data_IF_060809238828
#
_entry.id   IF_060809238828
#
_cell.length_a   1.000
_cell.length_b   1.000
_cell.length_c   1.000
_cell.angle_alpha   90.00
_cell.angle_beta   90.00
_cell.angle_gamma   90.00
#
_symmetry.space_group_name_H-M   'P 1'
#
loop_
_entity.id
_entity.type
_entity.pdbx_description
1 polymer ?
#
# COMPACT_ATOMS: atom_id res chain seq x y z
N UNK A 1 17.15 29.71 -14.38
CA UNK A 1 16.18 28.69 -13.33
C UNK A 1 16.45 27.32 -13.18
N UNK A 2 17.68 26.40 -12.22
CA UNK A 2 18.20 25.46 -12.01
C UNK A 2 17.54 24.88 -11.09
N UNK A 3 16.72 23.48 -11.63
CA UNK A 3 16.08 22.33 -10.81
C UNK A 3 16.80 22.26 -9.85
N UNK A 4 16.89 22.62 -8.85
CA UNK A 4 17.55 21.64 -7.17
C UNK A 4 16.98 20.48 -7.21
N UNK A 5 17.10 19.46 -7.76
CA UNK A 5 17.06 18.09 -7.43
C UNK A 5 17.42 17.61 -5.95
N UNK A 6 15.90 17.75 -5.06
CA UNK A 6 15.75 16.88 -3.80
C UNK A 6 16.92 15.96 -3.49
N UNK A 7 17.93 15.75 -2.64
CA UNK A 7 18.64 14.07 -2.93
C UNK A 7 18.01 13.17 -1.97
N UNK A 8 16.27 13.40 -1.43
CA UNK A 8 15.76 12.82 -0.51
C UNK A 8 14.89 12.00 -1.33
N UNK A 9 14.19 12.37 -3.13
CA UNK A 9 12.75 11.90 -3.57
C UNK A 9 13.04 10.85 -4.39
N UNK A 10 12.65 9.51 -4.10
CA UNK A 10 12.78 8.66 -5.36
C UNK A 10 13.07 8.82 -6.89
N UNK A 11 14.10 8.52 -7.65
CA UNK A 11 13.60 8.53 -8.79
C UNK A 11 12.31 8.22 -9.37
N UNK A 12 12.07 8.51 -10.69
CA UNK A 12 10.46 9.09 -11.03
C UNK A 12 10.67 6.91 -11.73
N UNK A 13 9.28 6.33 -11.44
CA UNK A 13 9.91 4.69 -11.92
C UNK A 13 8.61 4.86 -12.71
N UNK A 14 9.25 3.84 -14.05
CA UNK A 14 7.68 3.56 -15.43
C UNK A 14 8.08 2.07 -15.57
N UNK A 15 6.73 1.84 -15.87
CA UNK A 15 6.66 0.26 -16.18
C UNK A 15 5.94 0.72 -17.90
N UNK A 16 7.24 0.75 -18.70
CA UNK A 16 6.64 1.04 -20.08
C UNK A 16 6.33 0.03 -21.07
N UNK A 17 6.25 -1.19 -20.40
CA UNK A 17 5.46 -2.64 -20.91
C UNK A 17 4.02 -2.31 -20.50
N UNK A 18 3.34 -1.89 -19.26
CA UNK A 18 2.33 -1.76 -18.73
C UNK A 18 1.71 -0.47 -20.12
N UNK A 19 2.58 0.21 -20.26
CA UNK A 19 2.43 1.55 -20.72
C UNK A 19 1.98 1.16 -22.11
N UNK A 20 2.36 0.31 -22.76
CA UNK A 20 2.27 -0.09 -24.32
C UNK A 20 0.99 -0.58 -24.23
N UNK A 21 0.79 -1.92 -23.42
CA UNK A 21 -0.24 -2.81 -23.51
C UNK A 21 -1.44 -1.37 -23.03
N UNK A 22 -1.40 -1.05 -22.35
CA UNK A 22 -2.77 0.85 -22.46
C UNK A 22 -3.25 1.24 -23.19
N UNK A 23 -2.01 2.01 -24.12
CA UNK A 23 -1.61 2.47 -25.60
C UNK A 23 -2.58 1.27 -26.38
N UNK A 24 -2.67 0.26 -26.59
CA UNK A 24 -2.78 -0.86 -27.67
C UNK A 24 -4.19 -1.29 -27.24
N UNK A 25 -4.87 -1.18 -25.78
CA UNK A 25 -5.81 -1.48 -25.66
C UNK A 25 -6.91 -0.22 -26.03
N UNK A 26 -6.21 1.04 -25.59
CA UNK A 26 -7.09 2.20 -25.93
C UNK A 26 -7.59 2.41 -27.63
N UNK A 27 -6.41 1.84 -28.72
CA UNK A 27 -6.11 2.13 -29.79
C UNK A 27 -7.27 1.07 -30.10
N UNK A 28 -7.73 0.07 -29.75
CA UNK A 28 -8.69 -1.05 -30.09
C UNK A 28 -10.07 -0.05 -29.68
N UNK A 29 -9.97 0.23 -28.31
CA UNK A 29 -11.36 0.74 -28.07
C UNK A 29 -12.00 1.96 -28.78
N UNK A 30 -10.66 3.05 -29.56
CA UNK A 30 -11.19 3.96 -30.51
C UNK A 30 -11.72 3.25 -31.94
N UNK A 31 -11.70 1.98 -32.21
CA UNK A 31 -12.00 1.08 -32.90
C UNK A 31 -13.40 0.45 -33.19
N UNK A 32 -14.14 1.25 -31.69
CA UNK A 32 -15.15 0.48 -30.99
C UNK A 32 -15.43 -0.94 -30.81
N UNK A 33 -13.78 -1.55 -30.54
CA UNK A 33 -13.78 -2.37 -29.93
C UNK A 33 -13.75 -2.55 -28.50
N UNK A 34 -15.00 -3.77 -27.97
CA UNK A 34 -15.57 -3.81 -26.24
C UNK A 34 -14.15 -5.12 -25.71
N UNK A 35 -13.15 -4.69 -24.76
CA UNK A 35 -12.12 -5.48 -24.31
C UNK A 35 -12.88 -5.78 -22.76
N UNK A 36 -12.01 -6.94 -22.13
CA UNK A 36 -12.43 -7.61 -21.24
C UNK A 36 -11.23 -8.31 -20.51
N UNK A 37 -10.69 -8.31 -19.27
CA UNK A 37 -9.34 -8.37 -18.45
C UNK A 37 -9.62 -9.89 -18.62
N UNK A 38 -8.26 -10.56 -18.62
CA UNK A 38 -8.02 -12.05 -18.58
C UNK A 38 -7.71 -12.13 -16.89
N UNK A 39 -7.36 -11.11 -16.09
CA UNK A 39 -7.03 -10.95 -14.98
C UNK A 39 -7.94 -9.94 -14.17
N UNK A 40 -7.95 -10.71 -12.63
CA UNK A 40 -8.54 -9.77 -11.79
C UNK A 40 -8.19 -8.43 -11.36
N UNK A 41 -8.86 -7.31 -11.89
CA UNK A 41 -8.23 -5.97 -11.80
C UNK A 41 -7.95 -5.57 -10.50
N UNK A 42 -8.03 -5.90 -9.18
CA UNK A 42 -7.59 -6.18 -7.84
C UNK A 42 -6.15 -6.38 -7.78
N UNK A 43 -6.22 -7.21 -8.65
CA UNK A 43 -4.39 -7.13 -8.29
C UNK A 43 -3.66 -6.84 -8.65
N UNK A 44 -3.81 -5.50 -9.74
CA UNK A 44 -2.89 -4.35 -10.48
C UNK A 44 -2.18 -5.07 -11.06
N UNK A 45 -2.40 -5.72 -11.87
CA UNK A 45 -1.57 -6.08 -13.20
C UNK A 45 -2.52 -6.48 -14.39
N UNK A 46 -4.02 -6.09 -13.81
CA UNK A 46 -5.02 -5.94 -15.13
C UNK A 46 -4.98 -4.20 -15.48
N UNK A 47 -5.69 -4.29 -16.69
CA UNK A 47 -6.39 -3.86 -17.19
C UNK A 47 -7.82 -3.28 -16.67
N UNK A 48 -8.31 -2.35 -16.42
CA UNK A 48 -8.89 -1.35 -15.63
C UNK A 48 -10.68 -1.96 -16.22
N UNK A 49 -10.63 -3.41 -17.16
CA UNK A 49 -11.73 -3.88 -17.40
C UNK A 49 -12.53 -5.11 -16.73
N UNK A 50 -13.67 -5.18 -17.03
CA UNK A 50 -14.47 -5.95 -16.71
C UNK A 50 -13.55 -7.53 -16.64
N UNK A 51 -13.83 -8.26 -15.39
CA UNK A 51 -13.41 -9.47 -15.02
C UNK A 51 -13.74 -10.68 -16.34
N UNK A 52 -12.92 -11.15 -16.94
CA UNK A 52 -13.87 -12.47 -18.11
C UNK A 52 -14.63 -13.31 -17.16
N UNK A 53 -14.41 -13.87 -16.06
CA UNK A 53 -14.40 -14.73 -15.29
C UNK A 53 -15.57 -14.68 -13.94
N UNK A 54 -16.01 -13.11 -14.21
CA UNK A 54 -17.18 -12.84 -13.61
C UNK A 54 -18.79 -13.47 -13.94
N UNK A 55 -18.24 -13.63 -15.37
CA UNK A 55 -19.14 -13.04 -16.48
C UNK A 55 -20.12 -14.45 -16.21
N UNK A 56 -21.35 -14.17 -15.68
CA UNK A 56 -22.16 -15.57 -15.81
C UNK A 56 -22.65 -16.21 -16.87
N UNK A 57 -22.62 -17.66 -16.90
CA UNK A 57 -22.59 -18.61 -17.64
C UNK A 57 -21.74 -18.75 -18.32
N UNK A 58 -20.42 -18.35 -18.38
CA UNK A 58 -18.81 -18.65 -19.66
C UNK A 58 -18.64 -19.79 -20.03
N UNK A 59 -18.55 -20.33 -20.63
CA UNK A 59 -18.55 -21.76 -21.24
C UNK A 59 -17.48 -21.84 -22.67
N UNK A 60 -16.80 -22.85 -22.84
CA UNK A 60 -15.90 -22.67 -23.88
C UNK A 60 -16.93 -22.62 -25.27
N UNK A 61 -16.12 -21.24 -26.03
CA UNK A 61 -16.10 -21.24 -27.42
C UNK A 61 -16.15 -22.16 -28.21
N UNK A 62 -16.91 -21.86 -29.42
CA UNK A 62 -16.26 -22.64 -30.92
C UNK A 62 -15.24 -22.32 -31.60
N UNK A 63 -14.68 -22.70 -31.99
CA UNK A 63 -13.43 -21.53 -33.43
C UNK A 63 -14.29 -20.72 -34.03
N UNK A 64 -13.52 -19.54 -34.10
CA UNK A 64 -12.26 -18.96 -33.62
C UNK A 64 -12.48 -18.47 -32.06
N UNK A 65 -12.93 -18.57 -31.66
CA UNK A 65 -13.57 -17.90 -30.21
C UNK A 65 -13.50 -18.90 -28.97
N UNK A 66 -12.57 -18.49 -27.63
CA UNK A 66 -11.72 -18.96 -26.79
C UNK A 66 -13.05 -19.00 -25.86
N UNK A 67 -13.81 -18.12 -25.77
CA UNK A 67 -15.31 -18.52 -24.71
C UNK A 67 -16.66 -17.81 -25.31
N UNK A 68 -17.77 -18.16 -24.45
CA UNK A 68 -18.82 -17.40 -25.32
C UNK A 68 -19.81 -17.53 -23.87
N UNK A 69 -20.82 -17.10 -23.81
CA UNK A 69 -22.15 -17.13 -23.06
C UNK A 69 -23.62 -16.06 -23.51
N UNK A 70 -24.43 -15.99 -23.08
CA UNK A 70 -25.51 -15.32 -23.71
C UNK A 70 -25.58 -14.55 -24.17
N UNK A 71 -24.79 -13.82 -23.66
CA UNK A 71 -24.73 -12.21 -24.26
C UNK A 71 -23.75 -11.70 -25.49
N UNK A 72 -22.81 -13.03 -26.00
CA UNK A 72 -21.43 -13.09 -26.97
C UNK A 72 -20.97 -13.79 -26.83
N UNK A 73 -19.48 -13.40 -27.63
CA UNK A 73 -18.46 -13.85 -27.60
C UNK A 73 -16.84 -13.73 -27.42
N UNK A 74 -16.36 -14.32 -26.96
CA UNK A 74 -14.95 -13.44 -26.32
C UNK A 74 -13.67 -14.18 -27.39
N UNK A 75 -12.75 -13.58 -27.53
CA UNK A 75 -11.58 -14.12 -28.44
C UNK A 75 -10.62 -13.37 -27.68
N UNK A 76 -9.64 -14.50 -27.12
CA UNK A 76 -8.22 -13.78 -26.83
C UNK A 76 -7.41 -13.20 -27.45
N UNK A 77 -7.04 -12.00 -27.14
CA UNK A 77 -6.00 -11.01 -27.98
C UNK A 77 -4.63 -11.07 -27.16
N UNK A 78 -3.65 -11.67 -27.81
CA UNK A 78 -2.14 -12.16 -27.00
C UNK A 78 -1.38 -10.53 -27.00
N UNK A 79 -1.82 -10.00 -27.64
CA UNK A 79 -0.57 -8.74 -27.32
C UNK A 79 -1.05 -7.65 -26.49
N UNK A 80 -2.71 -7.85 -26.04
CA UNK A 80 -3.52 -7.02 -25.08
C UNK A 80 -3.33 -7.70 -23.78
N UNK A 81 -2.93 -9.09 -23.82
CA UNK A 81 -3.19 -10.27 -22.24
C UNK A 81 -4.72 -9.86 -22.08
N UNK A 82 -6.17 -9.50 -23.26
CA UNK A 82 -6.90 -9.31 -22.76
C UNK A 82 -8.00 -9.91 -23.83
N UNK A 83 -9.12 -9.95 -23.12
CA UNK A 83 -10.07 -11.04 -24.71
C UNK A 83 -11.05 -9.60 -25.22
N UNK A 84 -11.31 -9.68 -26.24
CA UNK A 84 -11.90 -9.17 -27.53
C UNK A 84 -13.63 -9.58 -27.04
N UNK A 85 -14.64 -9.04 -26.71
CA UNK A 85 -15.65 -9.19 -26.51
C UNK A 85 -16.97 -9.03 -27.99
N UNK A 86 -17.13 -9.67 -28.61
CA UNK A 86 -18.51 -9.45 -29.80
C UNK A 86 -19.55 -9.59 -29.14
N UNK A 87 -20.71 -9.08 -28.71
CA UNK A 87 -21.88 -9.00 -28.21
C UNK A 87 -22.51 -9.54 -29.63
N UNK A 88 -23.70 -10.49 -28.90
CA UNK A 88 -24.89 -10.95 -30.06
C UNK A 88 -26.03 -10.14 -30.63
N UNK A 89 -26.64 -8.94 -29.74
CA UNK A 89 -27.35 -8.34 -29.87
C UNK A 89 -26.92 -6.59 -29.58
N UNK A 90 -25.76 -6.24 -29.23
CA UNK A 90 -24.98 -5.36 -28.68
C UNK A 90 -25.63 -5.31 -27.22
N UNK A 91 -25.98 -6.53 -26.67
CA UNK A 91 -26.15 -6.71 -24.94
C UNK A 91 -24.47 -6.91 -24.09
N UNK A 92 -24.23 -6.90 -23.09
CA UNK A 92 -24.10 -6.56 -22.39
C UNK A 92 -24.13 -7.80 -21.21
N UNK A 93 -23.25 -8.63 -20.46
CA UNK A 93 -23.17 -9.10 -19.20
C UNK A 93 -23.93 -8.19 -18.50
N UNK A 94 -24.57 -8.37 -17.14
CA UNK A 94 -24.78 -7.66 -15.99
C UNK A 94 -23.56 -7.15 -15.25
N UNK A 95 -23.94 -5.88 -14.43
CA UNK A 95 -22.55 -5.12 -13.71
C UNK A 95 -21.75 -4.56 -15.04
N UNK A 96 -21.99 -5.06 -15.74
CA UNK A 96 -20.51 -4.26 -16.93
C UNK A 96 -21.05 -2.49 -17.08
N UNK A 97 -22.48 -2.06 -16.73
CA UNK A 97 -23.03 -1.31 -16.99
C UNK A 97 -22.04 0.40 -16.07
N UNK A 98 -21.13 -0.33 -15.11
CA UNK A 98 -20.54 0.19 -14.11
C UNK A 98 -19.36 0.64 -14.89
N UNK A 99 -18.77 0.31 -15.90
CA UNK A 99 -17.52 0.57 -16.48
C UNK A 99 -18.31 1.18 -18.03
N UNK A 100 -17.45 2.32 -18.15
CA UNK A 100 -17.25 2.88 -19.31
C UNK A 100 -16.54 1.99 -20.52
N UNK A 101 -17.35 1.34 -21.46
CA UNK A 101 -16.56 0.72 -22.16
C UNK A 101 -16.15 1.18 -23.67
N UNK A 102 -16.59 2.20 -23.45
CA UNK A 102 -16.15 2.91 -24.69
C UNK A 102 -15.52 4.19 -24.70
N UNK A 103 -14.91 4.65 -23.59
CA UNK A 103 -14.26 5.19 -23.76
C UNK A 103 -12.91 4.35 -23.39
N UNK A 104 -12.02 5.30 -24.37
CA UNK A 104 -10.49 4.41 -24.47
C UNK A 104 -9.55 4.56 -23.26
N UNK A 105 -8.91 3.61 -22.79
CA UNK A 105 -7.87 3.54 -21.34
C UNK A 105 -6.85 4.47 -21.89
N UNK A 106 -6.95 5.00 -19.94
CA UNK A 106 -6.01 6.29 -20.53
C UNK A 106 -4.87 6.14 -19.54
N UNK A 107 -3.69 5.87 -20.25
CA UNK A 107 -2.72 5.85 -19.07
C UNK A 107 -1.95 7.12 -18.73
N UNK A 108 -2.04 6.95 -17.40
CA UNK A 108 -1.73 8.39 -16.32
C UNK A 108 -1.07 8.20 -15.31
N UNK A 109 0.04 9.62 -14.72
CA UNK A 109 1.09 9.72 -13.96
C UNK A 109 0.48 9.61 -12.75
N UNK A 110 0.75 8.75 -11.82
CA UNK A 110 0.63 8.86 -10.36
C UNK A 110 1.54 9.72 -9.69
N UNK A 111 1.55 10.95 -8.77
CA UNK A 111 1.86 11.64 -8.05
C UNK A 111 1.98 11.09 -6.98
N UNK A 112 2.77 10.72 -5.74
CA UNK A 112 2.64 9.97 -4.87
C UNK A 112 3.49 11.36 -3.99
N UNK A 113 2.17 11.12 -3.22
CA UNK A 113 2.30 12.51 -1.77
C UNK A 113 3.10 11.29 -0.21
N UNK A 114 4.44 11.45 -0.39
CA UNK A 114 4.77 10.01 1.33
C UNK A 114 4.73 10.80 2.19
N UNK A 115 4.37 12.08 2.41
CA UNK A 115 4.11 12.48 3.64
C UNK A 115 2.36 12.43 4.05
N UNK A 116 1.88 12.19 3.16
CA UNK A 116 -0.13 12.09 3.53
C UNK A 116 -0.43 10.85 2.93
N UNK A 117 0.38 9.70 2.92
CA UNK A 117 0.18 9.19 2.21
C UNK A 117 -0.91 8.76 1.16
N UNK A 118 -0.90 9.53 -0.28
CA UNK A 118 -1.46 9.95 -0.97
C UNK A 118 -1.52 9.33 -2.33
N UNK A 119 -2.07 9.55 -3.35
CA UNK A 119 -1.56 9.12 -4.99
C UNK A 119 -2.24 9.92 -5.45
N UNK A 120 -1.80 10.99 -5.87
CA UNK A 120 -2.93 11.94 -7.21
C UNK A 120 -2.91 11.55 -8.80
N UNK A 121 -3.75 11.20 -9.33
CA UNK A 121 -4.16 10.91 -10.56
C UNK A 121 -4.61 12.31 -11.10
N UNK A 122 -4.20 13.27 -12.23
CA UNK A 122 -4.55 14.48 -12.61
C UNK A 122 -4.78 13.94 -13.97
N UNK A 123 -5.96 14.59 -14.68
CA UNK A 123 -6.63 14.04 -16.35
C UNK A 123 -6.68 15.97 -16.20
N UNK A 124 -6.97 15.56 -18.10
CA UNK A 124 -7.52 17.19 -18.12
C UNK A 124 -8.65 17.94 -17.64
N UNK A 125 -9.80 16.27 -17.21
CA UNK A 125 -11.12 16.82 -17.08
C UNK A 125 -11.48 16.49 -15.32
N UNK A 126 -10.60 15.92 -14.81
CA UNK A 126 -10.57 15.43 -13.51
C UNK A 126 -9.51 15.11 -12.72
N UNK A 127 -9.98 15.30 -11.17
CA UNK A 127 -8.09 14.55 -10.46
C UNK A 127 -8.85 13.81 -9.46
N UNK A 128 -7.93 12.41 -9.69
CA UNK A 128 -8.52 11.41 -8.52
C UNK A 128 -7.43 11.32 -7.56
N UNK A 129 -7.92 11.25 -5.94
CA UNK A 129 -7.21 11.09 -4.98
C UNK A 129 -7.15 10.25 -4.40
N UNK A 130 -6.75 9.19 -4.34
CA UNK A 130 -6.34 7.53 -3.83
C UNK A 130 -5.43 8.20 -1.99
N UNK A 131 -6.37 7.70 -0.88
CA UNK A 131 -6.23 7.38 -0.19
C UNK A 131 -5.18 6.40 0.81
N UNK A 132 -4.41 6.42 1.92
CA UNK A 132 -3.94 5.29 3.22
C UNK A 132 -3.00 4.33 1.56
N UNK A 133 -2.44 5.28 0.95
CA UNK A 133 -1.36 4.41 -0.24
C UNK A 133 0.28 4.12 0.35
N UNK A 134 0.46 2.61 0.64
CA UNK A 134 1.77 2.58 1.41
C UNK A 134 2.72 2.55 0.71
N UNK A 135 3.40 3.93 0.67
CA UNK A 135 4.40 4.38 0.37
C UNK A 135 5.68 4.14 0.66
N UNK A 136 5.85 3.09 1.59
CA UNK A 136 6.87 2.40 2.12
C UNK A 136 7.13 1.37 0.93
N UNK A 137 6.49 1.15 0.01
CA UNK A 137 6.30 -0.61 -0.46
C UNK A 137 7.12 -0.10 -1.60
N UNK A 138 8.06 -1.26 -2.54
CA UNK A 138 9.03 -0.78 -3.12
C UNK A 138 8.22 -0.16 -4.53
N UNK A 139 8.66 0.48 -5.80
CA UNK A 139 7.77 1.53 -6.82
C UNK A 139 7.14 0.20 -7.22
N UNK A 140 7.60 -1.13 -7.86
CA UNK A 140 6.57 -1.91 -8.67
C UNK A 140 5.58 -2.19 -8.37
N UNK A 141 5.30 -3.13 -6.72
CA UNK A 141 4.26 -3.08 -5.58
C UNK A 141 3.29 -2.14 -5.49
N UNK A 142 3.84 -0.70 -5.54
CA UNK A 142 3.31 0.53 -5.33
C UNK A 142 2.25 0.89 -6.45
N UNK A 143 3.01 0.65 -7.68
CA UNK A 143 2.13 0.62 -8.82
C UNK A 143 1.21 -0.12 -8.86
N UNK A 144 0.95 -1.01 -8.69
CA UNK A 144 0.24 -2.16 -8.76
C UNK A 144 -0.84 -1.86 -7.72
N UNK A 145 -0.65 -1.26 -6.83
CA UNK A 145 -1.75 -1.23 -5.56
C UNK A 145 -2.70 0.03 -5.73
N UNK A 146 -1.47 0.92 -6.12
CA UNK A 146 -2.33 2.28 -7.07
C UNK A 146 -3.08 1.82 -8.21
N UNK A 147 -3.13 0.66 -8.96
CA UNK A 147 -3.67 0.37 -10.17
C UNK A 147 -5.07 -0.52 -9.52
N UNK A 148 -4.64 -1.54 -8.90
CA UNK A 148 -5.86 -1.73 -7.91
C UNK A 148 -6.78 -1.31 -7.53
N UNK A 149 -6.53 0.26 -7.10
CA UNK A 149 -7.73 1.30 -6.00
C UNK A 149 -8.33 1.89 -7.61
N UNK A 150 -7.54 2.03 -8.33
CA UNK A 150 -7.98 3.21 -9.64
C UNK A 150 -9.42 1.92 -10.26
N UNK A 151 -8.46 0.97 -10.53
CA UNK A 151 -9.65 -0.14 -10.84
C UNK A 151 -10.95 -0.71 -10.15
N UNK A 152 -11.34 0.08 -9.19
CA UNK A 152 -12.08 -0.44 -8.14
C UNK A 152 -13.13 0.72 -8.27
N UNK A 153 -12.71 2.26 -8.97
CA UNK A 153 -13.43 3.08 -9.46
C UNK A 153 -14.11 3.14 -10.86
N UNK A 154 -13.65 1.92 -11.40
CA UNK A 154 -14.50 1.56 -12.64
C UNK A 154 -14.41 2.59 -13.92
N UNK A 155 -13.11 3.33 -13.38
CA UNK A 155 -12.78 4.29 -14.45
C UNK A 155 -11.93 3.97 -15.49
N UNK A 156 -11.46 4.55 -16.70
CA UNK A 156 -10.44 3.94 -17.55
C UNK A 156 -9.51 4.56 -17.39
N UNK A 157 -8.49 4.64 -16.17
CA UNK A 157 -7.30 5.38 -15.62
C UNK A 157 -6.17 3.87 -15.39
N UNK A 158 -5.44 3.76 -16.14
CA UNK A 158 -3.94 3.48 -15.64
C UNK A 158 -3.02 3.83 -15.56
N UNK A 159 -2.57 4.13 -13.67
CA UNK A 159 -1.00 4.16 -13.74
C UNK A 159 0.04 3.53 -14.34
N UNK A 160 0.82 4.45 -15.42
CA UNK A 160 1.92 3.68 -15.64
C UNK A 160 3.55 3.63 -15.21
N UNK A 161 3.36 5.19 -14.47
CA UNK A 161 4.30 6.14 -14.00
C UNK A 161 3.64 6.68 -12.71
N UNK A 162 5.02 6.34 -11.92
CA UNK A 162 4.90 7.10 -10.69
C UNK A 162 6.12 8.12 -10.52
N UNK A 163 5.23 9.42 -10.03
CA UNK A 163 6.47 10.60 -9.46
C UNK A 163 6.37 10.78 -8.24
N UNK A 164 7.22 11.63 -7.56
CA UNK A 164 7.30 11.81 -6.12
C UNK A 164 6.99 13.65 -5.57
N UNK A 165 5.88 13.77 -5.23
CA UNK A 165 5.94 15.18 -4.65
C UNK A 165 7.18 15.51 -3.91
N UNK A 166 7.27 17.05 -3.54
CA UNK A 166 8.30 17.73 -3.18
C UNK A 166 7.19 18.44 -2.10
N UNK A 167 6.86 17.44 -0.91
CA UNK A 167 6.61 17.31 0.07
C UNK A 167 7.95 18.12 1.13
N UNK A 168 7.36 19.02 1.85
CA UNK A 168 8.26 19.57 3.23
C UNK A 168 6.93 18.44 4.07
N UNK A 169 8.37 16.72 4.58
CA UNK A 169 7.79 16.15 4.89
C UNK A 169 7.44 17.06 6.69
N UNK A 170 6.23 16.75 7.00
CA UNK A 170 5.77 17.51 8.66
C UNK A 170 6.24 16.39 9.39
N UNK A 171 7.45 15.77 9.52
CA UNK A 171 7.50 14.57 10.52
C UNK A 171 6.98 14.52 11.68
N UNK A 172 6.37 13.72 12.02
CA UNK A 172 5.67 13.38 13.25
C UNK A 172 6.70 13.56 14.19
N UNK A 173 8.07 12.79 13.71
CA UNK A 173 9.66 12.84 14.74
C UNK A 173 10.40 13.34 13.84
N UNK A 174 10.77 14.67 13.81
CA UNK A 174 11.77 15.45 13.42
C UNK A 174 12.71 14.52 13.02
N UNK A 175 13.40 14.12 14.38
CA UNK A 175 14.44 13.98 14.65
C UNK A 175 14.57 11.95 14.52
N UNK A 176 13.72 11.49 13.77
CA UNK A 176 13.27 9.89 13.37
C UNK A 176 12.74 9.25 15.21
N UNK A 177 12.19 8.40 14.77
CA UNK A 177 11.00 7.61 15.63
C UNK A 177 11.28 7.21 17.16
N UNK A 178 10.97 7.94 18.19
CA UNK A 178 11.61 7.34 19.02
C UNK A 178 12.30 6.13 19.31
N UNK A 179 13.47 5.92 20.08
CA UNK A 179 13.93 4.44 19.76
C UNK A 179 14.34 4.36 21.50
N UNK A 180 14.21 3.04 22.58
CA UNK A 180 14.68 2.79 23.47
C UNK A 180 15.67 1.81 23.15
N UNK A 181 16.81 1.94 23.83
CA UNK A 181 17.87 1.18 23.27
C UNK A 181 18.65 0.20 24.46
N UNK A 182 19.36 -0.62 24.57
CA UNK A 182 20.78 -1.54 25.51
C UNK A 182 21.46 -1.61 24.61
N UNK A 183 21.83 -2.81 25.18
CA UNK A 183 23.48 -3.24 24.82
C UNK A 183 23.61 -4.14 23.71
N UNK A 184 22.23 -4.82 23.60
CA UNK A 184 21.91 -5.78 23.01
C UNK A 184 21.26 -5.62 21.56
N UNK A 185 20.28 -4.32 21.60
CA UNK A 185 19.26 -4.32 20.29
C UNK A 185 18.48 -2.87 20.82
N UNK A 186 17.82 -2.17 19.93
CA UNK A 186 16.73 -1.21 19.77
C UNK A 186 15.74 -1.51 19.22
N UNK A 187 14.64 -0.98 20.28
CA UNK A 187 12.81 -1.39 19.40
C UNK A 187 12.45 0.27 19.71
N UNK A 188 11.71 0.78 18.83
CA UNK A 188 10.84 1.69 18.41
C UNK A 188 10.12 2.03 19.30
N UNK A 189 9.32 3.01 19.77
CA UNK A 189 8.48 3.36 21.10
C UNK A 189 7.40 4.17 20.68
N UNK A 190 6.47 3.13 20.98
CA UNK A 190 4.93 3.74 20.63
C UNK A 190 4.83 4.98 21.71
N UNK A 191 4.67 4.84 23.05
CA UNK A 191 4.42 5.51 24.14
C UNK A 191 5.16 5.18 25.53
N UNK A 192 5.55 6.15 26.20
CA UNK A 192 6.78 6.19 27.04
C UNK A 192 5.94 7.11 28.34
N UNK A 193 6.22 7.08 29.55
CA UNK A 193 6.56 7.92 30.45
C UNK A 193 7.58 7.86 32.17
N UNK A 194 8.08 8.89 32.01
CA UNK A 194 9.16 8.61 33.38
C UNK A 194 8.95 9.79 33.77
N UNK A 195 9.00 9.83 35.54
CA UNK A 195 9.39 11.15 36.16
C UNK A 195 10.41 11.89 36.06
N UNK A 196 10.54 13.03 36.99
CA UNK A 196 11.68 14.13 36.45
C UNK A 196 13.18 13.74 36.98
N UNK A 197 13.31 12.73 37.69
CA UNK A 197 14.34 11.58 38.13
C UNK A 197 14.72 10.49 36.35
N UNK A 198 13.77 10.40 35.40
CA UNK A 198 13.93 9.56 34.77
C UNK A 198 13.47 8.34 35.01
N UNK A 199 13.09 8.13 35.91
CA UNK A 199 12.79 6.87 36.61
C UNK A 199 11.13 6.57 35.51
N UNK A 200 11.39 5.49 34.49
CA UNK A 200 10.65 4.65 33.89
C UNK A 200 9.48 4.02 34.69
N UNK A 201 8.15 4.76 34.10
CA UNK A 201 7.06 4.84 34.82
C UNK A 201 6.31 3.29 33.81
N UNK A 202 6.12 4.24 32.41
CA UNK A 202 5.52 3.41 31.32
C UNK A 202 6.45 3.38 29.81
N UNK A 203 6.60 2.30 29.24
CA UNK A 203 6.96 2.23 28.33
C UNK A 203 6.04 1.13 27.22
N UNK A 204 5.48 1.19 26.35
CA UNK A 204 5.00 0.84 24.78
C UNK A 204 6.67 0.60 23.43
N UNK A 205 6.43 -0.59 22.92
CA UNK A 205 7.28 -0.87 22.51
C UNK A 205 7.28 -1.72 21.22
N UNK A 206 7.60 -1.56 20.05
CA UNK A 206 7.29 -2.41 18.87
C UNK A 206 8.63 -2.76 18.35
N UNK A 207 9.09 -4.28 18.45
CA UNK A 207 10.66 -4.79 17.65
C UNK A 207 9.80 -6.11 17.75
N UNK A 208 11.34 -6.85 17.03
CA UNK A 208 11.29 -8.35 16.71
C UNK A 208 11.68 -8.55 18.64
N UNK A 209 10.74 -10.00 18.93
CA UNK A 209 10.79 -10.80 20.10
C UNK A 209 11.93 -10.42 20.79
N UNK A 210 13.47 -10.92 20.10
CA UNK A 210 14.25 -11.33 21.03
C UNK A 210 14.72 -10.12 21.45
N UNK A 211 14.75 -8.82 20.63
CA UNK A 211 15.03 -7.25 21.36
C UNK A 211 14.50 -6.82 22.04
N UNK A 212 13.40 -7.01 22.37
CA UNK A 212 11.87 -6.76 23.11
C UNK A 212 12.15 -7.77 24.34
N UNK A 213 12.44 -8.89 24.70
CA UNK A 213 13.05 -10.04 25.69
C UNK A 213 13.91 -9.37 26.26
N UNK A 214 15.32 -8.93 25.14
CA UNK A 214 15.86 -7.84 25.91
C UNK A 214 16.47 -6.98 26.74
N UNK A 215 14.80 -6.06 26.44
CA UNK A 215 14.80 -4.96 26.65
C UNK A 215 13.96 -4.71 28.13
N UNK A 216 13.14 -6.03 28.37
CA UNK A 216 12.16 -6.37 29.05
C UNK A 216 13.59 -7.35 30.59
N UNK A 217 14.05 -7.49 29.71
CA UNK A 217 15.49 -8.22 31.18
C UNK A 217 16.09 -7.24 31.50
N UNK A 218 16.26 -6.38 31.32
CA UNK A 218 17.44 -5.06 31.53
C UNK A 218 16.50 -4.20 32.42
N UNK A 219 14.70 -4.05 31.88
CA UNK A 219 13.89 -3.59 33.32
C UNK A 219 13.70 -4.24 34.32
N UNK A 220 14.10 -5.74 33.93
CA UNK A 220 13.06 -6.90 35.22
C UNK A 220 14.67 -6.44 36.19
N UNK A 221 16.18 -6.56 35.69
CA UNK A 221 17.14 -6.89 36.82
C UNK A 221 17.49 -5.59 37.36
N UNK A 222 17.18 -4.16 36.86
CA UNK A 222 17.15 -3.11 37.64
C UNK A 222 18.18 -2.73 37.21
N UNK A 223 18.66 -2.77 35.87
CA UNK A 223 19.85 -2.50 35.18
C UNK A 223 20.03 -0.60 35.06
N UNK A 224 20.46 -0.49 36.11
CA UNK A 224 20.64 1.58 35.86
C UNK A 224 21.53 1.33 34.83
N UNK A 225 21.78 2.76 34.14
CA UNK A 225 22.32 3.02 33.11
C UNK A 225 22.62 2.33 31.95
N UNK A 226 21.82 1.43 31.49
CA UNK A 226 21.62 0.32 30.42
C UNK A 226 20.82 -0.03 29.74
N UNK A 227 19.84 1.19 29.88
CA UNK A 227 18.92 1.53 29.37
C UNK A 227 18.78 3.28 28.64
N UNK A 228 18.52 3.41 27.52
CA UNK A 228 18.44 4.40 27.07
C UNK A 228 17.29 4.71 25.78
N UNK A 229 16.73 6.20 26.13
CA UNK A 229 15.66 6.76 25.37
C UNK A 229 16.05 7.99 24.70
N UNK A 230 16.15 7.75 23.24
CA UNK A 230 16.56 8.97 22.07
C UNK A 230 17.75 9.30 23.04
N UNK A 231 18.34 8.43 23.56
CA UNK A 231 20.25 8.91 24.08
C UNK A 231 19.78 9.28 25.77
N UNK A 232 19.17 9.68 26.10
CA UNK A 232 19.04 9.67 27.45
C UNK A 232 18.84 8.66 28.27
N UNK A 233 19.47 8.44 29.40
CA UNK A 233 19.31 7.89 30.65
C UNK A 233 18.10 7.17 31.20
N UNK A 234 17.13 6.32 31.16
CA UNK A 234 16.37 5.35 31.94
C UNK A 234 16.35 4.48 32.88
N UNK A 235 15.60 4.44 34.06
CA UNK A 235 16.23 4.40 35.35
C UNK A 235 15.15 3.82 35.27
N UNK A 236 15.01 1.91 35.34
CA UNK A 236 13.71 0.87 35.71
C UNK A 236 13.67 1.38 37.42
N UNK A 237 12.24 1.24 37.70
CA UNK A 237 12.01 1.55 39.22
C UNK A 237 11.90 0.14 39.95
N UNK A 238 12.39 0.09 41.34
CA UNK A 238 12.20 -0.51 42.09
C UNK A 238 10.89 -1.69 42.40
N UNK A 239 10.60 -1.55 41.43
CA UNK A 239 8.61 -2.39 41.52
C UNK A 239 8.75 -3.78 40.49
N UNK A 240 7.62 -4.17 40.48
CA UNK A 240 7.29 -4.82 39.14
C UNK A 240 6.51 -4.24 37.91
N UNK A 241 6.89 -4.60 36.87
CA UNK A 241 6.39 -4.83 35.64
C UNK A 241 4.69 -5.41 35.37
N UNK A 242 3.57 -4.77 35.02
CA UNK A 242 3.00 -5.63 34.66
C UNK A 242 3.17 -5.41 33.23
N UNK A 243 2.90 -6.09 32.06
CA UNK A 243 3.50 -6.41 30.49
C UNK A 243 2.05 -7.11 30.31
N UNK A 244 2.03 -7.01 28.92
CA UNK A 244 1.21 -7.00 27.81
C UNK A 244 1.66 -7.14 26.62
N UNK A 245 1.77 -8.48 25.77
CA UNK A 245 2.37 -8.71 24.20
C UNK A 245 1.60 -9.32 23.28
N UNK A 246 1.70 -8.49 22.17
CA UNK A 246 0.61 -8.54 21.24
C UNK A 246 1.69 -8.93 19.83
N UNK A 247 1.23 -9.92 19.08
CA UNK A 247 2.32 -10.50 18.07
C UNK A 247 1.50 -9.70 16.64
N UNK A 248 2.69 -9.29 15.67
CA UNK A 248 1.84 -8.23 14.44
C UNK A 248 2.50 -9.11 13.88
N UNK A 249 1.64 -10.37 12.78
CA UNK A 249 1.86 -11.37 12.08
C UNK A 249 2.30 -10.81 11.10
N UNK A 250 1.83 -9.36 10.12
CA UNK A 250 2.27 -9.27 9.03
C UNK A 250 3.71 -8.70 9.06
N UNK A 251 4.50 -8.33 10.23
CA UNK A 251 5.81 -7.51 10.14
C UNK A 251 6.16 -8.47 10.91
N UNK A 252 6.27 -9.51 10.99
CA UNK A 252 7.24 -10.61 11.94
C UNK A 252 7.71 -9.48 13.65
N UNK A 253 6.94 -9.24 14.07
CA UNK A 253 7.06 -7.64 14.99
C UNK A 253 6.26 -8.53 16.42
N UNK A 254 6.35 -7.69 17.08
CA UNK A 254 5.56 -7.65 18.61
C UNK A 254 5.11 -6.00 19.19
N UNK A 255 4.31 -6.08 19.62
CA UNK A 255 3.94 -5.15 20.51
C UNK A 255 4.37 -5.49 21.60
N UNK A 256 5.20 -4.91 22.57
CA UNK A 256 5.17 -5.13 24.20
C UNK A 256 4.78 -3.91 24.83
N UNK A 257 4.06 -3.54 26.42
CA UNK A 257 4.16 -2.68 27.34
C UNK A 257 3.93 -3.27 28.37
N UNK A 258 4.87 -2.13 29.01
CA UNK A 258 5.59 -2.30 30.18
C UNK A 258 4.96 -1.28 31.41
N UNK A 259 4.36 -1.35 32.27
CA UNK A 259 3.71 -0.71 33.21
C UNK A 259 4.05 -0.75 34.66
N UNK A 260 4.91 -0.33 35.72
CA UNK A 260 5.53 -0.04 36.69
C UNK A 260 4.05 -0.13 37.47
N UNK A 261 3.91 -1.15 38.28
CA UNK A 261 2.83 -1.88 39.36
C UNK A 261 2.11 -0.51 39.78
N UNK A 262 3.14 0.37 40.79
CA UNK A 262 2.25 1.64 41.58
C UNK A 262 1.47 2.97 40.57
N UNK A 263 1.60 2.39 38.90
CA UNK A 263 0.65 3.51 38.00
C UNK A 263 -0.17 2.38 37.19
N UNK A 264 -0.71 1.42 38.00
CA UNK A 264 -1.81 0.58 37.65
C UNK A 264 -2.96 1.11 38.79
N UNK A 265 -4.04 1.27 38.40
CA UNK A 265 -4.95 1.15 39.61
C UNK A 265 -5.64 0.28 40.39
N UNK A 266 -5.57 0.40 41.79
CA UNK A 266 -5.71 -0.17 42.38
C UNK A 266 -4.43 -1.74 42.89
N UNK A 267 -3.34 -0.90 42.40
CA UNK A 267 -1.77 -2.05 43.01
C UNK A 267 -0.63 -0.85 43.57
#
# INVERSE_FOLDING_TARGET
MTEKTNPGLPAPFENTYFRERAIKAANRQKHGHILVSGSKPDNGQGLPLPYIHDVPGLRRGSYPYDYECEWGRFKYEYELGSYLFTPHNGQVPPDWERYDLQTPIQPVTALIDRARCLATVKTPDREIVLRDVPVGENPYNLLQQVNAALAQSCQPFVAWRLEWVSGEFDRLWPDGVPQIRNEHGSAYVTGYAHDDAGNLIYLGVVGHKTVLESIRATIHARQRRKLFLQGRPVYPLATHYSQTWQHLPDYGAYHATLIANPALPGK
#
